data_IF_069085869666
#
_entry.id   IF_069085869666
#
_cell.length_a   1.000
_cell.length_b   1.000
_cell.length_c   1.000
_cell.angle_alpha   90.00
_cell.angle_beta   90.00
_cell.angle_gamma   90.00
#
_symmetry.space_group_name_H-M   'P 1'
#
loop_
_entity.id
_entity.type
_entity.pdbx_description
1 polymer ?
#
# COMPACT_ATOMS: atom_id res chain seq x y z
N UNK A 1 20.93 3.37 -18.90
CA UNK A 1 20.39 4.56 -19.81
C UNK A 1 19.18 5.56 -19.14
N UNK A 2 18.93 5.97 -18.40
CA UNK A 2 18.02 6.94 -17.69
C UNK A 2 17.13 7.53 -18.49
N UNK A 3 15.83 7.33 -19.21
CA UNK A 3 14.79 8.52 -19.68
C UNK A 3 14.18 8.92 -18.32
N UNK A 4 14.56 10.31 -17.82
CA UNK A 4 14.36 11.04 -16.96
C UNK A 4 13.21 11.97 -17.51
N UNK A 5 11.77 11.46 -17.41
CA UNK A 5 10.65 12.87 -17.77
C UNK A 5 10.57 13.57 -16.67
N UNK A 6 11.25 14.95 -16.62
CA UNK A 6 10.76 15.64 -15.58
C UNK A 6 9.53 16.61 -15.62
N UNK A 7 8.50 16.28 -15.30
CA UNK A 7 7.60 17.37 -15.17
C UNK A 7 7.35 18.42 -14.09
N UNK A 8 7.27 19.21 -14.59
CA UNK A 8 7.37 20.60 -13.26
C UNK A 8 5.92 20.77 -12.76
N UNK A 9 5.80 20.42 -11.83
CA UNK A 9 4.35 20.72 -10.92
C UNK A 9 4.59 22.49 -10.92
N UNK A 10 3.68 22.97 -11.50
CA UNK A 10 3.24 24.52 -10.99
C UNK A 10 3.04 25.28 -10.21
N UNK A 11 3.50 25.44 -9.02
CA UNK A 11 2.93 26.17 -7.91
C UNK A 11 2.46 27.52 -8.12
N UNK A 12 1.30 27.79 -8.83
CA UNK A 12 0.33 29.05 -8.74
C UNK A 12 -0.40 28.66 -7.88
N UNK A 13 0.23 30.23 -6.79
CA UNK A 13 -1.12 30.88 -6.20
C UNK A 13 -1.91 31.59 -7.15
N UNK A 14 -2.88 31.15 -7.45
CA UNK A 14 -3.78 32.58 -7.82
C UNK A 14 -4.55 32.27 -6.45
N UNK A 15 -5.20 34.06 -5.37
CA UNK A 15 -6.29 34.44 -4.77
C UNK A 15 -7.50 34.44 -4.83
N UNK A 16 -7.67 33.64 -6.11
CA UNK A 16 -9.07 34.47 -6.89
C UNK A 16 -10.23 32.87 -6.93
N UNK A 17 -9.81 32.02 -6.89
CA UNK A 17 -10.66 30.71 -7.50
C UNK A 17 -10.75 30.32 -5.70
N UNK A 18 -12.97 30.28 -6.05
CA UNK A 18 -13.33 29.62 -5.07
C UNK A 18 -12.55 28.18 -4.50
N UNK A 19 -12.85 27.90 -3.53
CA UNK A 19 -12.36 26.41 -2.93
C UNK A 19 -13.54 25.36 -3.55
N UNK A 20 -13.55 25.07 -4.48
CA UNK A 20 -14.62 23.86 -4.86
C UNK A 20 -14.14 22.75 -3.98
N UNK A 21 -14.87 22.20 -2.64
CA UNK A 21 -15.13 21.33 -2.20
C UNK A 21 -15.12 19.73 -3.41
N UNK A 22 -14.11 19.03 -3.89
CA UNK A 22 -14.61 17.88 -4.46
C UNK A 22 -15.04 17.23 -3.52
N UNK A 23 -16.52 17.08 -3.73
CA UNK A 23 -17.38 16.06 -2.96
C UNK A 23 -17.31 14.73 -3.72
N UNK A 24 -16.59 14.12 -2.79
CA UNK A 24 -15.73 12.66 -3.11
C UNK A 24 -17.62 11.91 -3.27
N UNK A 25 -18.15 11.53 -4.57
CA UNK A 25 -19.39 10.93 -4.59
C UNK A 25 -20.48 12.24 -5.26
N UNK A 26 -20.21 11.82 -6.66
CA UNK A 26 -21.05 13.19 -7.34
C UNK A 26 -22.22 12.07 -7.18
N UNK A 27 -23.19 12.42 -6.31
CA UNK A 27 -24.54 11.95 -5.83
C UNK A 27 -25.35 12.77 -7.32
N UNK A 28 -25.49 12.22 -7.97
CA UNK A 28 -26.49 12.43 -9.14
C UNK A 28 -28.11 12.03 -8.44
N UNK A 29 -28.63 12.72 -7.75
CA UNK A 29 -29.96 12.19 -7.50
C UNK A 29 -30.91 12.29 -8.57
N UNK A 30 -31.16 11.25 -9.28
CA UNK A 30 -31.90 10.79 -10.49
C UNK A 30 -33.19 10.52 -9.42
N UNK A 31 -34.22 11.19 -9.30
CA UNK A 31 -35.33 10.73 -8.62
C UNK A 31 -36.15 9.30 -9.64
N UNK A 32 -35.87 8.40 -8.92
CA UNK A 32 -36.13 7.13 -9.65
C UNK A 32 -35.21 6.10 -9.07
N UNK A 33 -35.45 4.86 -8.58
CA UNK A 33 -35.37 3.60 -7.99
C UNK A 33 -34.00 3.29 -8.09
N UNK A 34 -33.68 3.16 -6.47
CA UNK A 34 -31.92 2.66 -6.35
C UNK A 34 -31.50 1.85 -6.29
N UNK A 35 -31.53 1.61 -7.46
CA UNK A 35 -31.08 0.15 -8.24
C UNK A 35 -29.68 0.16 -8.97
N UNK A 36 -29.51 1.57 -10.13
CA UNK A 36 -28.37 2.19 -10.66
C UNK A 36 -27.08 2.13 -9.74
N UNK A 37 -27.22 2.70 -8.68
CA UNK A 37 -25.92 3.45 -8.15
C UNK A 37 -24.91 2.09 -7.56
N UNK A 38 -25.75 1.03 -7.02
CA UNK A 38 -24.98 -0.30 -6.57
C UNK A 38 -24.49 -0.86 -8.13
N UNK A 39 -25.25 -0.97 -9.07
CA UNK A 39 -24.26 -1.47 -9.83
C UNK A 39 -23.25 -0.83 -10.79
N UNK A 40 -23.33 0.61 -10.61
CA UNK A 40 -21.86 0.67 -10.96
C UNK A 40 -20.24 0.53 -10.33
N UNK A 41 -20.18 0.53 -8.93
CA UNK A 41 -19.60 0.52 -7.99
C UNK A 41 -19.34 -1.15 -8.30
N UNK A 42 -20.39 -2.05 -8.36
CA UNK A 42 -20.15 -3.63 -8.29
C UNK A 42 -19.09 -3.81 -9.76
N UNK A 43 -19.79 -2.73 -10.65
CA UNK A 43 -18.80 -2.99 -12.27
C UNK A 43 -17.53 -2.64 -12.51
N UNK A 44 -17.33 -1.51 -11.85
CA UNK A 44 -15.88 -1.64 -11.50
C UNK A 44 -15.03 -2.13 -10.40
N UNK A 45 -15.39 -2.58 -9.63
CA UNK A 45 -14.86 -3.88 -8.82
C UNK A 45 -14.73 -5.32 -9.15
N UNK A 46 -15.72 -5.60 -9.83
CA UNK A 46 -15.79 -6.83 -11.22
C UNK A 46 -15.00 -6.58 -12.19
N UNK A 47 -14.67 -5.37 -12.66
CA UNK A 47 -13.35 -5.43 -13.78
C UNK A 47 -12.21 -4.77 -13.15
N UNK A 48 -12.04 -4.53 -12.43
CA UNK A 48 -10.53 -4.84 -11.59
C UNK A 48 -10.10 -6.06 -10.61
N UNK A 49 -10.92 -6.68 -10.48
CA UNK A 49 -10.98 -8.38 -10.21
C UNK A 49 -10.48 -9.14 -11.09
N UNK A 50 -11.20 -8.87 -12.68
CA UNK A 50 -10.55 -9.79 -13.56
C UNK A 50 -9.31 -9.55 -14.02
N UNK A 51 -8.80 -8.28 -13.56
CA UNK A 51 -7.51 -7.75 -13.99
C UNK A 51 -6.54 -7.97 -13.42
N UNK A 52 -7.04 -8.14 -11.64
CA UNK A 52 -6.00 -8.52 -10.39
C UNK A 52 -5.63 -10.53 -10.96
N UNK A 53 -7.05 -10.93 -10.83
CA UNK A 53 -7.04 -12.30 -11.03
C UNK A 53 -5.99 -12.54 -12.17
N UNK A 54 -6.13 -12.29 -13.65
CA UNK A 54 -4.82 -12.30 -14.51
C UNK A 54 -3.39 -11.95 -14.20
N UNK A 55 -3.49 -10.91 -13.12
CA UNK A 55 -2.16 -10.41 -12.56
C UNK A 55 -1.87 -11.42 -11.78
N UNK A 56 -2.53 -12.41 -11.10
CA UNK A 56 -2.29 -13.23 -9.83
C UNK A 56 -1.40 -14.14 -10.42
N UNK A 57 -2.19 -14.67 -12.02
CA UNK A 57 -1.93 -15.78 -12.37
C UNK A 57 -0.73 -15.79 -13.40
N UNK A 58 0.06 -14.39 -13.82
CA UNK A 58 1.04 -13.56 -14.21
C UNK A 58 2.35 -13.36 -13.43
N UNK A 59 1.98 -13.14 -11.71
CA UNK A 59 3.16 -13.25 -10.78
C UNK A 59 2.94 -14.99 -10.40
N UNK A 60 2.10 -15.86 -10.37
CA UNK A 60 2.47 -17.23 -10.08
C UNK A 60 3.13 -17.55 -11.10
N UNK A 61 3.07 -17.51 -12.52
CA UNK A 61 3.84 -18.26 -13.73
C UNK A 61 5.67 -18.09 -13.59
N UNK A 62 5.24 -16.51 -13.38
CA UNK A 62 7.07 -15.75 -13.00
C UNK A 62 7.69 -16.56 -11.76
N UNK A 63 6.92 -16.85 -10.63
CA UNK A 63 7.12 -17.34 -9.44
C UNK A 63 7.43 -15.99 -8.70
N UNK A 64 7.01 -15.04 -9.12
CA UNK A 64 6.97 -13.58 -8.33
C UNK A 64 6.09 -13.49 -7.04
N UNK A 65 6.66 -13.18 -5.41
CA UNK A 65 5.64 -12.68 -4.70
C UNK A 65 5.41 -11.37 -4.49
N UNK A 66 4.28 -10.87 -4.49
CA UNK A 66 3.91 -9.75 -4.02
C UNK A 66 3.06 -9.29 -3.28
N UNK A 67 3.74 -8.38 -2.34
CA UNK A 67 3.32 -7.63 -0.96
C UNK A 67 2.59 -6.47 -1.41
N UNK A 68 1.30 -6.24 -1.09
CA UNK A 68 0.79 -4.54 -1.14
C UNK A 68 0.93 -4.40 0.11
N UNK A 69 1.79 -3.12 0.70
CA UNK A 69 1.68 -1.98 1.78
C UNK A 69 0.77 -1.17 1.47
N UNK A 70 -0.40 -0.86 2.53
CA UNK A 70 -1.36 -0.23 3.15
C UNK A 70 -0.82 0.53 4.31
N UNK A 71 -1.18 1.82 4.07
CA UNK A 71 -1.26 2.91 5.29
C UNK A 71 -1.85 3.98 5.51
N UNK A 72 -2.37 4.94 6.55
CA UNK A 72 -2.38 6.23 6.58
C UNK A 72 -0.91 6.89 5.85
N UNK A 73 -0.77 8.11 5.31
CA UNK A 73 -0.05 9.27 5.36
C UNK A 73 0.42 9.23 6.00
N UNK A 74 2.15 9.08 6.07
CA UNK A 74 3.16 9.81 7.56
C UNK A 74 2.78 8.66 8.04
N UNK A 75 2.42 7.37 8.00
CA UNK A 75 3.06 5.93 9.13
C UNK A 75 4.52 5.71 8.94
N UNK A 76 5.15 5.84 7.87
CA UNK A 76 6.29 5.55 7.90
C UNK A 76 6.61 4.07 6.38
N UNK A 77 5.74 4.05 5.55
CA UNK A 77 6.02 2.74 4.52
C UNK A 77 7.46 2.94 4.22
N UNK A 78 7.72 4.67 3.13
CA UNK A 78 8.40 4.36 2.61
C UNK A 78 9.95 4.04 3.31
N UNK A 79 9.88 4.18 4.69
CA UNK A 79 11.31 3.69 5.77
C UNK A 79 11.32 2.78 6.12
N UNK A 80 10.40 2.17 6.39
CA UNK A 80 9.59 0.75 6.71
C UNK A 80 10.50 -0.50 5.60
N UNK A 81 10.09 0.18 3.97
CA UNK A 81 10.53 -0.75 3.04
C UNK A 81 12.12 -0.67 2.87
N UNK A 82 12.19 0.36 2.77
CA UNK A 82 13.97 0.65 2.41
C UNK A 82 14.31 -0.50 3.92
N UNK A 83 14.46 -0.20 5.14
CA UNK A 83 14.89 -1.54 6.46
C UNK A 83 14.65 -2.50 5.63
N UNK A 84 13.03 -3.36 5.13
CA UNK A 84 13.06 -4.58 4.56
C UNK A 84 13.52 -4.84 3.93
N UNK A 85 13.81 -4.09 2.69
CA UNK A 85 14.29 -4.58 1.66
C UNK A 85 16.08 -4.65 1.89
N UNK A 86 17.04 -3.79 2.69
CA UNK A 86 18.29 -4.14 3.10
C UNK A 86 18.31 -5.39 3.79
N UNK A 87 17.17 -6.05 4.11
CA UNK A 87 17.48 -7.72 5.30
C UNK A 87 17.34 -8.04 4.15
N UNK A 88 16.74 -8.21 3.22
CA UNK A 88 15.90 -8.81 2.18
C UNK A 88 16.49 -9.35 0.70
N UNK A 89 17.03 -8.15 0.51
CA UNK A 89 18.24 -8.29 -1.36
C UNK A 89 19.37 -8.97 -1.06
N UNK A 90 20.71 -9.07 0.19
CA UNK A 90 21.45 -9.98 0.18
C UNK A 90 20.86 -11.35 -0.15
N UNK A 91 19.73 -12.61 -0.50
CA UNK A 91 19.22 -13.23 -0.53
C UNK A 91 18.10 -13.13 -2.06
N UNK A 92 17.34 -11.96 -2.18
CA UNK A 92 16.45 -12.27 -2.81
C UNK A 92 16.52 -11.06 -3.52
N UNK A 93 15.76 -11.35 -5.20
CA UNK A 93 15.76 -10.27 -6.05
C UNK A 93 14.53 -9.55 -5.96
N UNK A 94 14.66 -8.05 -5.21
CA UNK A 94 13.65 -7.17 -4.71
C UNK A 94 13.58 -6.33 -5.76
N UNK A 95 12.05 -5.78 -5.93
CA UNK A 95 12.02 -4.51 -6.82
C UNK A 95 10.36 -3.80 -6.20
N UNK A 96 10.16 -2.73 -6.33
CA UNK A 96 9.41 -1.85 -5.69
C UNK A 96 8.43 -1.31 -7.03
N UNK A 97 6.75 -1.01 -6.89
CA UNK A 97 6.28 0.07 -7.17
C UNK A 97 5.93 0.61 -6.15
N UNK A 98 6.02 2.24 -6.26
CA UNK A 98 5.20 2.74 -5.47
C UNK A 98 3.76 4.08 -6.06
N UNK A 99 3.34 3.92 -5.20
CA UNK A 99 2.30 4.63 -5.55
C UNK A 99 2.22 6.38 -5.19
N UNK A 100 2.29 7.34 -5.61
CA UNK A 100 2.12 8.76 -5.07
C UNK A 100 0.69 9.73 -5.76
N UNK A 101 0.32 10.48 -5.07
CA UNK A 101 -0.44 11.31 -5.75
C UNK A 101 0.57 12.44 -7.09
N UNK A 102 1.43 12.88 -6.01
CA UNK A 102 2.39 14.09 -7.11
C UNK A 102 3.74 13.98 -6.48
N UNK A 103 4.69 12.98 -5.72
CA UNK A 103 5.89 13.34 -5.34
C UNK A 103 6.91 12.47 -5.90
N UNK A 104 7.77 12.56 -6.19
CA UNK A 104 8.88 11.65 -6.63
C UNK A 104 9.87 10.87 -5.44
N UNK A 105 9.78 11.85 -4.26
CA UNK A 105 10.94 11.61 -3.27
C UNK A 105 10.96 10.13 -2.72
N UNK A 106 9.48 9.59 -2.37
CA UNK A 106 9.56 7.89 -2.10
C UNK A 106 10.08 7.17 -2.74
N UNK A 107 9.87 7.36 -4.20
CA UNK A 107 10.87 6.63 -5.04
C UNK A 107 12.33 6.52 -4.78
N UNK A 108 12.70 7.91 -4.74
CA UNK A 108 14.39 8.38 -4.99
C UNK A 108 14.70 7.87 -4.46
N UNK A 109 14.09 7.88 -2.98
CA UNK A 109 14.63 6.80 -1.47
C UNK A 109 15.07 5.63 -1.33
N UNK A 110 13.80 4.58 -2.26
CA UNK A 110 14.21 3.57 -2.61
C UNK A 110 14.75 3.12 -3.86
N UNK A 111 15.07 3.76 -4.47
CA UNK A 111 15.98 4.12 -5.57
C UNK A 111 17.33 3.30 -5.33
N UNK A 112 17.59 4.55 -4.16
CA UNK A 112 19.13 4.49 -3.31
C UNK A 112 19.37 2.90 -2.61
N UNK A 113 18.17 2.26 -2.68
CA UNK A 113 18.52 0.57 -2.20
C UNK A 113 19.29 -0.24 -2.88
N UNK A 114 18.81 -0.07 -4.07
CA UNK A 114 19.53 -0.43 -5.36
C UNK A 114 18.35 -1.53 -5.73
N UNK A 115 17.50 -1.69 -5.73
CA UNK A 115 16.15 -2.33 -5.80
C UNK A 115 15.62 -0.81 -7.22
N UNK A 116 15.14 -2.31 -8.53
CA UNK A 116 14.69 -1.63 -9.57
C UNK A 116 13.06 -1.14 -8.63
N UNK A 117 12.97 0.37 -9.23
CA UNK A 117 11.55 1.00 -8.71
C UNK A 117 10.96 1.72 -10.04
N UNK A 118 9.84 1.42 -10.03
CA UNK A 118 8.97 2.21 -10.72
C UNK A 118 7.56 3.08 -9.79
N UNK A 119 7.59 4.75 -10.18
CA UNK A 119 6.94 5.08 -9.96
C UNK A 119 5.71 5.44 -10.35
N UNK A 120 4.40 5.41 -9.79
CA UNK A 120 3.04 5.92 -10.33
C UNK A 120 2.34 6.84 -9.76
N UNK A 121 2.30 8.05 -10.75
CA UNK A 121 1.77 9.09 -9.94
C UNK A 121 0.13 9.61 -10.56
N UNK A 122 -0.41 9.43 -9.59
CA UNK A 122 -1.65 9.34 -9.90
C UNK A 122 -2.66 10.61 -10.10
N UNK A 123 -2.20 12.04 -9.88
CA UNK A 123 -2.68 12.98 -10.25
C UNK A 123 -2.88 13.15 -11.55
N UNK A 124 -2.68 13.14 -12.61
CA UNK A 124 -2.36 12.39 -14.14
C UNK A 124 -3.66 11.71 -14.39
N UNK A 125 -4.15 10.83 -13.36
CA UNK A 125 -5.50 9.99 -13.62
C UNK A 125 -6.68 10.36 -13.40
N UNK A 126 -6.50 11.84 -12.68
CA UNK A 126 -7.97 12.27 -11.60
C UNK A 126 -7.51 12.39 -10.20
N UNK A 127 -6.31 11.26 -10.04
CA UNK A 127 -6.16 11.92 -8.09
C UNK A 127 -6.65 10.94 -7.43
N UNK A 128 -6.85 9.12 -7.58
CA UNK A 128 -7.04 8.49 -7.59
C UNK A 128 -5.96 8.19 -6.37
N UNK A 129 -6.92 8.19 -5.15
CA UNK A 129 -6.61 7.68 -3.66
C UNK A 129 -6.40 6.16 -3.61
N UNK A 130 -5.98 5.23 -4.52
CA UNK A 130 -5.50 3.99 -4.45
C UNK A 130 -4.88 3.35 -5.93
N UNK A 131 -4.09 2.66 -5.71
CA UNK A 131 -3.51 1.67 -6.86
C UNK A 131 -4.40 0.64 -7.30
N UNK A 132 -5.28 0.82 -9.12
CA UNK A 132 -5.90 -0.06 -9.07
C UNK A 132 -5.25 -1.69 -9.88
N UNK A 133 -5.67 -2.73 -10.54
CA UNK A 133 -5.41 -3.74 -10.99
C UNK A 133 -4.33 -3.28 -12.21
N UNK A 134 -4.80 -2.72 -13.43
CA UNK A 134 -4.91 -2.20 -14.32
C UNK A 134 -3.46 -1.66 -14.48
N UNK A 135 -3.20 -0.41 -13.11
CA UNK A 135 -2.29 0.49 -12.95
C UNK A 135 -1.30 -0.24 -13.10
N UNK A 136 -0.95 -1.00 -11.68
CA UNK A 136 -0.26 -2.13 -11.76
C UNK A 136 0.28 -2.60 -12.67
N UNK A 137 -0.81 -3.03 -13.79
CA UNK A 137 -0.39 -3.93 -14.67
C UNK A 137 0.73 -3.56 -15.70
N UNK A 138 0.55 -2.12 -15.65
CA UNK A 138 1.27 -1.00 -16.59
C UNK A 138 1.99 -1.08 -16.34
N UNK A 139 2.82 -0.76 -14.98
CA UNK A 139 3.73 -0.38 -14.20
C UNK A 139 4.80 -1.84 -14.09
N UNK A 140 3.88 -3.00 -14.09
CA UNK A 140 4.31 -4.81 -14.62
C UNK A 140 5.21 -4.58 -15.71
N UNK A 141 4.50 -3.96 -17.10
CA UNK A 141 4.68 -4.67 -18.11
C UNK A 141 6.33 -3.42 -18.67
N UNK A 142 6.40 -2.55 -17.71
CA UNK A 142 8.29 -1.62 -17.63
C UNK A 142 9.15 -2.61 -17.37
N UNK A 143 8.78 -3.89 -16.32
CA UNK A 143 9.50 -4.27 -15.21
C UNK A 143 10.23 -6.18 -16.03
N UNK A 144 11.12 -6.66 -16.16
CA UNK A 144 11.57 -8.09 -16.05
C UNK A 144 11.46 -8.69 -14.88
N UNK A 145 9.77 -9.39 -15.09
CA UNK A 145 9.68 -10.23 -14.12
C UNK A 145 10.25 -11.23 -13.76
N UNK A 146 11.56 -12.10 -15.00
CA UNK A 146 12.42 -13.26 -14.36
C UNK A 146 13.56 -12.73 -13.57
N UNK A 147 13.61 -11.48 -13.42
CA UNK A 147 14.57 -10.83 -12.47
C UNK A 147 14.24 -10.59 -10.73
N UNK A 148 12.66 -10.94 -10.91
CA UNK A 148 12.12 -10.60 -9.15
C UNK A 148 11.61 -11.94 -8.84
N UNK A 149 11.59 -11.58 -7.48
CA UNK A 149 11.61 -12.97 -6.66
C UNK A 149 10.45 -12.19 -5.87
N UNK A 150 10.62 -11.13 -5.34
CA UNK A 150 9.80 -10.06 -4.48
C UNK A 150 9.44 -8.85 -4.91
N UNK A 151 8.20 -8.76 -5.30
CA UNK A 151 7.79 -7.48 -5.80
C UNK A 151 6.85 -6.38 -4.26
N UNK A 152 7.02 -5.36 -4.22
CA UNK A 152 6.67 -4.83 -3.22
C UNK A 152 5.75 -3.86 -3.70
N UNK A 153 4.50 -3.20 -3.56
CA UNK A 153 3.71 -2.21 -3.89
C UNK A 153 3.32 -1.44 -2.71
N UNK A 154 4.35 -0.48 -3.22
CA UNK A 154 3.40 0.75 -1.82
C UNK A 154 2.69 1.39 -2.19
N UNK A 155 1.45 1.18 -1.43
CA UNK A 155 0.10 1.54 -1.70
C UNK A 155 -0.12 3.69 -1.41
N UNK A 156 -0.74 3.61 -2.30
CA UNK A 156 -0.96 5.29 -1.88
C UNK A 156 -1.62 5.67 -0.33
N UNK A 157 -1.00 7.04 0.06
CA UNK A 157 -1.18 6.47 2.10
C UNK A 157 -2.70 6.93 1.89
N UNK A 158 -3.65 6.01 2.13
CA UNK A 158 -5.19 6.07 2.57
C UNK A 158 -5.50 4.46 3.19
N UNK A 159 -6.02 4.33 4.05
CA UNK A 159 -7.09 3.40 5.13
C UNK A 159 -8.56 3.03 4.35
N UNK A 160 -9.01 3.71 3.60
CA UNK A 160 -10.33 3.06 2.84
C UNK A 160 -10.31 2.44 1.37
N UNK A 161 -10.11 3.85 0.12
CA UNK A 161 -9.74 2.84 -0.84
C UNK A 161 -8.95 1.52 -1.16
N UNK A 162 -7.70 1.79 -0.88
CA UNK A 162 -7.49 0.53 -0.98
C UNK A 162 -7.78 -1.01 -0.79
N UNK A 163 -8.40 -1.12 0.49
CA UNK A 163 -8.83 -2.16 1.08
C UNK A 163 -9.76 -2.70 0.35
N UNK A 164 -10.52 -2.38 -0.60
CA UNK A 164 -11.52 -2.76 -1.34
C UNK A 164 -10.97 -3.01 -3.13
N UNK A 165 -9.64 -2.45 -3.62
CA UNK A 165 -9.09 -3.33 -4.52
C UNK A 165 -8.43 -4.38 -4.60
N UNK A 166 -8.35 -5.52 -5.06
CA UNK A 166 -7.25 -6.60 -5.26
C UNK A 166 -6.79 -5.97 -6.62
N UNK A 167 -4.82 -6.26 -6.50
CA UNK A 167 -4.09 -5.98 -7.62
C UNK A 167 -3.53 -6.83 -7.87
N UNK A 168 -4.00 -8.28 -7.16
CA UNK A 168 -3.26 -9.67 -7.59
C UNK A 168 -1.61 -10.12 -6.67
N UNK A 169 -2.46 -9.54 -5.36
CA UNK A 169 -0.92 -9.84 -4.39
C UNK A 169 -1.25 -11.00 -4.02
N UNK A 170 -0.47 -11.52 -3.50
CA UNK A 170 -0.46 -12.51 -2.31
C UNK A 170 -0.49 -12.38 -1.11
N UNK A 171 -0.05 -11.08 -0.28
CA UNK A 171 -0.27 -10.77 0.88
C UNK A 171 -0.67 -8.98 0.88
N UNK A 172 -1.84 -8.93 1.66
CA UNK A 172 -1.85 -7.55 1.92
C UNK A 172 -1.58 -7.28 3.56
N UNK A 173 -0.90 -6.15 3.31
CA UNK A 173 0.11 -5.76 4.41
C UNK A 173 -0.51 -3.91 5.50
N UNK A 174 -1.47 -3.81 6.27
CA UNK A 174 -1.79 -2.23 6.32
C UNK A 174 -0.44 -2.50 7.73
N UNK A 175 -0.17 -0.99 7.58
CA UNK A 175 0.90 -0.09 8.66
C UNK A 175 0.04 1.10 9.36
N UNK A 176 0.30 1.03 10.45
CA UNK A 176 0.09 1.94 11.16
C UNK A 176 0.94 2.93 12.27
N UNK A 177 1.26 4.19 12.08
CA UNK A 177 2.05 4.63 13.33
C UNK A 177 1.58 4.59 14.87
N UNK A 178 2.55 4.38 15.82
CA UNK A 178 2.00 4.70 17.09
C UNK A 178 1.02 6.33 17.55
N UNK A 179 1.95 6.88 17.02
CA UNK A 179 1.46 8.42 17.08
C UNK A 179 0.09 8.82 15.82
N UNK A 180 -0.54 7.90 15.36
CA UNK A 180 -1.73 7.64 14.94
C UNK A 180 -3.33 7.69 15.79
N UNK A 181 -3.07 7.22 17.05
CA UNK A 181 -3.42 6.65 17.97
C UNK A 181 -4.51 5.01 17.99
N UNK A 182 -4.89 4.76 19.12
CA UNK A 182 -5.30 3.51 19.31
C UNK A 182 -6.89 3.10 18.78
N UNK A 183 -7.17 4.12 17.88
CA UNK A 183 -8.52 3.58 17.65
C UNK A 183 -8.57 3.49 16.08
N UNK A 184 -7.91 3.67 14.73
CA UNK A 184 -7.96 3.44 13.82
C UNK A 184 -8.47 2.26 13.39
N UNK A 185 -8.10 1.11 13.69
CA UNK A 185 -8.42 0.02 13.74
C UNK A 185 -10.29 -0.12 13.47
N UNK A 186 -10.62 0.79 14.44
CA UNK A 186 -12.35 0.68 14.97
C UNK A 186 -12.60 1.30 13.94
N UNK A 187 -12.13 2.64 13.43
CA UNK A 187 -12.58 3.69 12.40
C UNK A 187 -12.49 3.19 11.00
N UNK A 188 -11.61 2.11 10.90
CA UNK A 188 -10.98 1.87 9.60
C UNK A 188 -11.04 -0.30 9.34
N UNK A 189 -12.23 -0.53 9.61
CA UNK A 189 -12.47 -1.42 10.50
C UNK A 189 -12.01 -2.84 8.71
N UNK A 190 -12.74 -2.23 7.76
CA UNK A 190 -12.45 -2.99 6.57
C UNK A 190 -11.09 -2.96 6.19
N UNK A 191 -10.23 -1.96 6.26
CA UNK A 191 -9.09 -1.98 5.80
C UNK A 191 -7.99 -3.56 6.59
N UNK A 192 -8.23 -3.03 8.03
CA UNK A 192 -7.79 -4.56 9.16
C UNK A 192 -8.42 -5.61 8.62
N UNK A 193 -9.46 -6.02 8.19
CA UNK A 193 -9.61 -7.16 7.90
C UNK A 193 -9.55 -8.00 6.73
N UNK A 194 -8.97 -7.11 5.38
CA UNK A 194 -8.39 -7.62 4.36
C UNK A 194 -7.06 -8.00 4.58
N UNK A 195 -6.54 -7.78 5.34
CA UNK A 195 -4.82 -7.49 5.54
C UNK A 195 -4.79 -8.62 6.19
N UNK A 196 -3.71 -9.76 5.64
CA UNK A 196 -3.31 -10.92 6.23
C UNK A 196 -2.10 -10.57 7.87
N UNK A 197 -1.56 -9.67 8.00
CA UNK A 197 -0.24 -8.69 8.84
C UNK A 197 -1.09 -7.67 9.17
N UNK A 198 -0.69 -6.81 10.37
CA UNK A 198 -0.31 -5.40 10.79
C UNK A 198 1.16 -4.93 10.99
N UNK A 199 1.26 -4.18 11.05
CA UNK A 199 2.93 -3.42 11.20
C UNK A 199 2.17 -2.35 11.69
N UNK A 200 2.93 -2.35 13.54
CA UNK A 200 2.78 -0.98 14.21
C UNK A 200 3.80 -0.43 14.49
N UNK A 201 4.17 0.46 13.81
CA UNK A 201 5.43 1.92 13.40
C UNK A 201 5.63 2.80 14.41
N UNK A 202 7.05 3.34 14.48
CA UNK A 202 7.64 3.99 15.27
C UNK A 202 7.21 3.77 16.93
N UNK A 203 7.56 2.40 17.26
CA UNK A 203 7.40 2.50 18.87
C UNK A 203 8.55 2.61 19.35
N UNK A 204 9.60 3.36 19.29
CA UNK A 204 10.37 4.69 19.71
C UNK A 204 9.70 5.33 20.46
N UNK A 205 8.86 6.10 19.71
CA UNK A 205 7.95 6.94 20.57
C UNK A 205 7.31 6.20 21.26
N UNK A 206 6.59 5.80 21.61
CA UNK A 206 5.95 5.34 22.96
C UNK A 206 6.63 5.96 24.32
N UNK A 207 7.83 6.22 24.67
CA UNK A 207 8.23 6.73 25.85
C UNK A 207 7.84 8.07 25.73
N UNK A 208 6.98 8.71 24.91
CA UNK A 208 6.99 10.04 24.31
C UNK A 208 5.44 10.53 24.64
N UNK A 209 4.68 9.15 24.43
CA UNK A 209 3.29 9.44 23.89
C UNK A 209 2.69 8.86 25.36
N UNK A 210 1.13 9.42 25.57
CA UNK A 210 0.36 9.01 26.64
C UNK A 210 -0.43 7.67 25.88
N UNK A 211 0.38 6.96 25.47
CA UNK A 211 -0.84 5.94 24.67
C UNK A 211 0.45 4.46 25.57
N UNK A 212 -0.45 3.01 25.48
CA UNK A 212 0.20 2.07 25.44
C UNK A 212 -0.03 1.33 24.27
N UNK A 213 1.04 0.59 23.94
CA UNK A 213 0.92 -0.75 22.65
C UNK A 213 -0.24 -1.81 22.91
N UNK A 214 -0.22 -2.10 23.79
CA UNK A 214 -1.53 -3.26 23.93
C UNK A 214 -3.26 -2.69 23.75
N UNK A 215 -3.17 -1.43 24.21
CA UNK A 215 -4.41 -0.50 23.25
C UNK A 215 -5.01 -0.93 21.87
N UNK A 216 -3.82 -0.42 21.21
CA UNK A 216 -3.88 -0.34 19.61
C UNK A 216 -4.01 -1.87 19.50
N UNK A 217 -3.37 -3.14 19.85
CA UNK A 217 -3.27 -4.60 19.82
C UNK A 217 -4.85 -4.89 20.43
N UNK A 218 -5.22 -4.76 20.91
CA UNK A 218 -6.59 -4.71 21.64
C UNK A 218 -7.52 -3.96 20.62
N UNK A 219 -7.65 -3.01 19.52
CA UNK A 219 -8.23 -2.73 19.19
C UNK A 219 -7.93 -3.46 17.56
N UNK A 220 -7.08 -3.93 16.86
CA UNK A 220 -7.18 -4.73 15.73
C UNK A 220 -7.75 -5.87 16.49
N UNK A 221 -7.53 -6.69 17.22
CA UNK A 221 -8.01 -7.82 17.91
C UNK A 221 -9.42 -7.74 17.96
N UNK A 222 -10.35 -6.94 18.00
CA UNK A 222 -11.72 -6.31 18.12
C UNK A 222 -11.77 -6.82 16.55
N UNK A 223 -11.04 -5.94 15.50
CA UNK A 223 -11.46 -6.33 14.36
C UNK A 223 -11.27 -7.10 13.25
N UNK A 224 -10.03 -7.71 13.65
CA UNK A 224 -9.33 -9.27 13.28
C UNK A 224 -8.67 -10.17 13.95
N UNK A 225 -9.57 -11.18 14.99
CA UNK A 225 -9.11 -11.71 15.70
C UNK A 225 -7.61 -12.73 14.91
N UNK A 226 -6.69 -12.65 15.84
CA UNK A 226 -4.96 -13.66 15.38
C UNK A 226 -4.75 -12.96 14.54
N UNK A 227 -4.87 -11.95 14.08
CA UNK A 227 -3.99 -11.26 13.10
C UNK A 227 -2.51 -10.94 13.16
N UNK A 228 -1.51 -11.35 12.37
CA UNK A 228 -0.46 -11.47 13.00
C UNK A 228 0.31 -9.68 13.07
N UNK A 229 0.76 -9.36 13.93
CA UNK A 229 1.54 -8.20 14.36
C UNK A 229 2.87 -7.90 14.90
N UNK A 230 3.42 -6.84 14.33
CA UNK A 230 5.02 -6.79 14.28
C UNK A 230 5.17 -5.56 14.61
N UNK A 231 5.42 -5.20 16.27
CA UNK A 231 5.59 -3.89 16.75
C UNK A 231 6.62 -3.47 16.08
N UNK A 232 7.42 -2.72 15.04
CA UNK A 232 8.26 -2.18 14.49
C UNK A 232 8.70 -0.87 15.08
N UNK A 233 10.03 -0.30 14.95
CA UNK A 233 10.76 1.21 14.57
C UNK A 233 11.47 1.09 13.23
N UNK A 234 11.13 1.63 12.35
CA UNK A 234 11.92 1.42 10.76
C UNK A 234 13.03 2.61 10.93
N UNK A 235 12.86 3.51 12.50
CA UNK A 235 14.42 4.79 13.07
C UNK A 235 15.33 3.67 13.72
N UNK A 236 15.01 2.62 14.61
CA UNK A 236 15.92 2.03 15.19
C UNK A 236 16.15 0.83 14.48
N UNK A 237 15.41 0.41 13.84
CA UNK A 237 15.04 -1.36 13.65
C UNK A 237 14.78 -2.41 14.70
N UNK A 238 14.54 -1.96 15.49
CA UNK A 238 13.46 -2.71 16.52
C UNK A 238 12.37 -3.68 15.80
N UNK A 239 12.21 -4.64 16.17
CA UNK A 239 11.18 -5.67 15.83
C UNK A 239 11.40 -6.40 14.31
N UNK A 240 12.14 -5.94 13.72
CA UNK A 240 12.26 -6.21 12.51
C UNK A 240 12.26 -7.56 12.27
N UNK A 241 13.27 -8.14 13.09
CA UNK A 241 13.38 -9.82 12.92
C UNK A 241 12.22 -10.83 12.74
N UNK A 242 11.48 -10.68 13.54
CA UNK A 242 10.00 -11.14 13.63
C UNK A 242 8.94 -10.83 12.07
N UNK A 243 9.34 -9.69 11.76
CA UNK A 243 8.52 -9.25 10.59
C UNK A 243 9.57 -9.80 9.25
N UNK A 244 10.41 -9.61 9.15
CA UNK A 244 11.63 -10.05 8.29
C UNK A 244 11.30 -12.12 8.36
N UNK A 245 11.16 -12.61 9.26
CA UNK A 245 10.86 -13.87 9.39
C UNK A 245 9.99 -14.27 8.99
N UNK A 246 8.52 -13.73 9.47
CA UNK A 246 7.69 -14.09 9.29
C UNK A 246 7.10 -13.47 7.74
N UNK A 247 7.44 -12.90 7.05
CA UNK A 247 7.55 -12.63 5.14
C UNK A 247 7.86 -13.41 4.72
N UNK A 248 9.17 -14.16 5.16
CA UNK A 248 10.27 -14.99 4.48
C UNK A 248 9.21 -16.08 4.69
N UNK A 249 8.60 -16.62 6.16
CA UNK A 249 8.08 -17.81 5.82
C UNK A 249 7.17 -17.84 4.62
N UNK A 250 6.30 -16.71 4.93
CA UNK A 250 5.23 -16.86 3.69
C UNK A 250 5.54 -17.04 2.38
N UNK A 251 6.78 -16.46 1.95
CA UNK A 251 7.31 -16.24 0.83
C UNK A 251 7.68 -17.80 0.42
N UNK A 252 8.02 -18.55 0.94
CA UNK A 252 8.22 -20.21 1.41
C UNK A 252 7.08 -21.20 1.32
N UNK A 253 6.19 -20.51 1.79
CA UNK A 253 4.85 -21.53 1.51
C UNK A 253 4.37 -21.12 0.43
N UNK A 254 4.51 -20.14 -0.64
CA UNK A 254 3.80 -20.12 -1.62
C UNK A 254 4.43 -20.53 -2.36
N UNK A 255 5.89 -21.32 -2.58
CA UNK A 255 6.78 -21.96 -3.64
C UNK A 255 6.60 -23.62 -3.31
N UNK A 256 5.92 -23.49 -2.05
CA UNK A 256 5.32 -25.54 -1.53
C UNK A 256 3.94 -25.38 -2.59
N UNK A 257 3.16 -24.72 -2.73
CA UNK A 257 1.86 -24.93 -3.32
C UNK A 257 2.20 -24.95 -5.01
#
# INVERSE_FOLDING_TARGET
>A
MYASYRTRCFNHHDPKHPHHHHDHGTVIESHGTGTRRIQVVRNVLDANKMVADQMRRKFADQQVFVLNVMSSPGSGKTTTLIRTLGRLMPGLRCAVIVGDICSTHDADKLSETGAPVVQINTDQFGGECHLAAHVIETAVSAMNLDEIDLLIVENIGNLVCPAEFDIGEDLKVVMLSVTEGEDKPIKYPLMFRVCDAALINKIDLLPYLDLEIDAIEQSIEKVHPDMPLFNISAKTGEGFDGWIAWLTQQMEKKKER
#
